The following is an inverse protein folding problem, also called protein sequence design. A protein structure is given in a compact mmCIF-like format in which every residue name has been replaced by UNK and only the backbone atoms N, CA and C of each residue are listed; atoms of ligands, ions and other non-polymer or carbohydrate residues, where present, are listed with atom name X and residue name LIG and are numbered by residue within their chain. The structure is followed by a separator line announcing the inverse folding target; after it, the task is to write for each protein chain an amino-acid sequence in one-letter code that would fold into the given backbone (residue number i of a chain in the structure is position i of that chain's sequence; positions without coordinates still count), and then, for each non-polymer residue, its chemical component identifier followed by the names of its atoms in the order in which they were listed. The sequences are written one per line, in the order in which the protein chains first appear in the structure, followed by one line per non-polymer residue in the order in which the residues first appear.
data_IF_230331069399
#
_entry.id   IF_230331069399
#
_cell.length_a   1.000
_cell.length_b   1.000
_cell.length_c   1.000
_cell.angle_alpha   90.00
_cell.angle_beta   90.00
_cell.angle_gamma   90.00
#
_symmetry.space_group_name_H-M   'P 1'
#
loop_
_entity.id
_entity.type
_entity.pdbx_description
1 polymer ?
#
# COMPACT_ATOMS: atom_id res chain seq x y z
N UNK A 1 31.87 -40.08 -26.08
CA UNK A 1 31.25 -38.58 -25.99
C UNK A 1 29.61 -38.43 -25.46
N UNK A 2 29.57 -39.55 -25.50
CA UNK A 2 27.67 -39.82 -24.99
C UNK A 2 27.77 -40.01 -23.60
N UNK A 3 28.61 -40.35 -23.14
CA UNK A 3 28.55 -40.68 -21.69
C UNK A 3 29.21 -39.20 -20.87
N UNK A 4 29.86 -38.09 -21.27
CA UNK A 4 30.29 -36.80 -20.94
C UNK A 4 29.09 -35.67 -20.86
N UNK A 5 27.89 -36.02 -21.87
CA UNK A 5 26.53 -35.03 -22.15
C UNK A 5 25.82 -35.51 -21.68
N UNK A 6 25.73 -36.76 -20.71
CA UNK A 6 24.79 -37.22 -20.13
C UNK A 6 24.67 -36.20 -18.53
N UNK A 7 26.48 -36.19 -18.08
CA UNK A 7 26.34 -35.75 -16.73
C UNK A 7 25.89 -34.58 -16.37
N UNK A 8 26.97 -33.70 -17.58
CA UNK A 8 26.34 -32.04 -17.77
C UNK A 8 24.75 -31.70 -17.74
N UNK A 9 23.99 -32.49 -18.56
CA UNK A 9 22.73 -32.40 -18.43
C UNK A 9 22.26 -32.42 -17.28
N UNK A 10 22.34 -33.98 -16.64
CA UNK A 10 22.10 -33.62 -15.07
C UNK A 10 22.38 -32.59 -14.38
N UNK A 11 23.52 -32.33 -14.07
CA UNK A 11 24.13 -30.88 -13.33
C UNK A 11 23.42 -30.21 -13.51
N UNK A 12 22.91 -29.39 -15.00
CA UNK A 12 22.07 -28.11 -15.42
C UNK A 12 20.50 -28.81 -14.79
N UNK A 13 20.10 -29.72 -15.07
CA UNK A 13 18.65 -30.23 -14.38
C UNK A 13 18.95 -29.96 -12.55
N UNK A 14 19.53 -30.63 -12.58
CA UNK A 14 20.10 -30.51 -10.82
C UNK A 14 19.60 -28.87 -10.37
N UNK A 15 20.55 -28.08 -11.14
CA UNK A 15 20.68 -26.78 -10.54
C UNK A 15 19.73 -26.04 -10.66
N UNK A 16 18.54 -26.34 -11.74
CA UNK A 16 17.22 -25.58 -12.46
C UNK A 16 16.31 -25.76 -11.23
N UNK A 17 16.38 -27.58 -11.13
CA UNK A 17 15.34 -28.11 -9.88
C UNK A 17 15.57 -26.87 -8.72
N UNK A 18 17.13 -26.95 -8.21
CA UNK A 18 17.30 -26.22 -7.14
C UNK A 18 16.84 -24.78 -6.88
N UNK A 19 17.06 -24.06 -8.14
CA UNK A 19 16.88 -22.60 -7.89
C UNK A 19 15.43 -22.51 -7.96
N UNK A 20 14.62 -23.42 -8.66
CA UNK A 20 12.84 -23.02 -8.89
C UNK A 20 12.66 -23.61 -7.07
N UNK A 21 13.51 -23.94 -6.75
CA UNK A 21 12.23 -24.43 -5.37
C UNK A 21 13.05 -23.22 -4.06
N UNK A 22 14.41 -22.67 -4.35
CA UNK A 22 14.41 -21.23 -3.84
C UNK A 22 13.50 -20.33 -4.13
N UNK A 23 12.92 -20.24 -5.55
CA UNK A 23 12.59 -19.14 -6.37
C UNK A 23 10.80 -19.43 -5.06
N UNK A 24 10.10 -20.31 -5.56
CA UNK A 24 9.08 -21.14 -4.53
C UNK A 24 8.83 -20.56 -3.20
N UNK A 25 10.59 -20.85 -2.11
CA UNK A 25 10.04 -20.35 -1.25
C UNK A 25 10.15 -18.65 -0.77
N UNK A 26 11.38 -18.21 -1.56
CA UNK A 26 10.91 -16.50 -1.67
C UNK A 26 9.56 -16.09 -2.41
N UNK A 27 9.03 -16.71 -3.59
CA UNK A 27 7.79 -16.16 -3.82
C UNK A 27 6.15 -16.28 -2.20
N UNK A 28 6.45 -17.59 -1.80
CA UNK A 28 5.57 -18.22 -0.49
C UNK A 28 6.32 -16.92 0.78
N UNK A 29 7.32 -16.46 1.16
CA UNK A 29 7.34 -15.02 2.16
C UNK A 29 6.87 -14.28 1.62
N UNK A 30 7.26 -13.47 0.32
CA UNK A 30 6.67 -12.65 0.10
C UNK A 30 5.39 -12.21 -0.16
N UNK A 31 4.48 -13.31 -0.38
CA UNK A 31 3.35 -13.25 -0.55
C UNK A 31 2.15 -12.92 1.11
N UNK A 32 3.16 -13.90 2.09
CA UNK A 32 3.19 -13.57 4.09
C UNK A 32 3.39 -12.12 3.86
N UNK A 33 4.52 -11.45 2.95
CA UNK A 33 4.54 -10.06 3.44
C UNK A 33 3.93 -9.28 3.41
N UNK A 34 3.45 -9.27 2.32
CA UNK A 34 2.14 -8.54 1.23
C UNK A 34 0.93 -8.76 1.84
N UNK A 35 0.88 -10.13 2.36
CA UNK A 35 -0.61 -9.79 2.85
C UNK A 35 -0.46 -9.00 4.10
N UNK A 36 0.44 -9.37 5.44
CA UNK A 36 0.71 -8.44 6.57
C UNK A 36 0.56 -6.78 5.92
N UNK A 37 1.39 -6.98 5.13
CA UNK A 37 1.38 -5.27 5.23
C UNK A 37 0.08 -4.70 4.17
N UNK A 38 -1.03 -5.56 3.81
CA UNK A 38 -2.21 -5.14 2.97
C UNK A 38 -3.23 -5.28 4.83
N UNK A 39 -2.55 -6.19 5.10
CA UNK A 39 -3.57 -6.16 6.71
C UNK A 39 -2.92 -4.80 7.49
N UNK A 40 -1.97 -4.10 7.52
CA UNK A 40 -1.31 -3.27 8.42
C UNK A 40 -1.77 -2.28 8.10
N UNK A 41 -2.18 -1.60 6.75
CA UNK A 41 -2.53 -0.51 5.94
C UNK A 41 -4.35 -0.69 6.36
N UNK A 42 -4.97 -1.69 6.19
CA UNK A 42 -6.38 -1.68 6.82
C UNK A 42 -6.70 -1.51 8.07
N UNK A 43 -5.64 -1.74 9.01
CA UNK A 43 -5.43 -1.63 10.77
C UNK A 43 -5.21 -0.26 10.84
N UNK A 44 -4.37 -0.09 10.38
CA UNK A 44 -3.73 1.84 10.18
C UNK A 44 -4.48 2.78 9.65
N UNK A 45 -5.85 2.24 8.64
CA UNK A 45 -6.88 3.18 8.17
C UNK A 45 -8.04 2.47 9.25
N UNK A 46 -8.75 2.05 9.66
CA UNK A 46 -9.60 1.80 10.94
C UNK A 46 -8.83 2.81 12.13
N UNK A 47 -7.39 2.43 12.25
CA UNK A 47 -6.51 3.37 13.89
C UNK A 47 -7.26 5.34 13.25
N UNK A 48 -7.07 5.17 11.90
CA UNK A 48 -7.27 6.56 11.45
C UNK A 48 -8.71 7.30 11.50
N UNK A 49 -9.40 6.37 10.89
CA UNK A 49 -11.33 6.52 10.90
C UNK A 49 -11.85 6.32 12.10
N UNK A 50 -11.13 5.91 13.16
CA UNK A 50 -11.63 5.51 14.49
C UNK A 50 -11.15 7.08 15.51
N UNK A 51 -10.52 8.03 14.62
CA UNK A 51 -9.86 8.77 15.42
C UNK A 51 -8.39 8.31 16.37
N UNK A 52 -8.13 7.40 16.16
CA UNK A 52 -7.37 6.96 17.57
C UNK A 52 -5.56 6.46 17.34
N UNK A 53 -5.23 6.94 16.59
CA UNK A 53 -3.87 7.90 15.95
C UNK A 53 -2.76 8.04 17.08
N UNK A 54 -3.51 8.97 18.10
CA UNK A 54 -3.22 9.70 19.17
C UNK A 54 -3.30 9.11 21.02
N UNK A 55 -3.90 8.35 20.70
CA UNK A 55 -4.01 7.39 22.12
C UNK A 55 -3.07 7.32 23.12
N UNK A 56 -2.09 6.59 22.14
CA UNK A 56 -0.58 5.96 22.97
C UNK A 56 0.47 6.91 22.71
N UNK A 57 0.69 7.87 23.74
CA UNK A 57 1.28 9.06 23.65
C UNK A 57 2.84 8.66 23.82
N UNK A 58 3.09 7.65 24.15
CA UNK A 58 4.91 7.45 24.40
C UNK A 58 5.28 6.98 23.82
N UNK A 59 6.42 6.64 23.25
CA UNK A 59 7.41 5.99 22.05
C UNK A 59 8.27 4.96 22.78
N UNK A 60 7.72 3.34 23.07
CA UNK A 60 7.92 2.31 23.48
C UNK A 60 8.48 1.18 22.74
N UNK A 61 9.13 1.40 21.88
CA UNK A 61 10.12 0.36 20.73
C UNK A 61 9.51 -1.33 21.16
N UNK A 62 9.70 -1.52 22.30
CA UNK A 62 10.13 -3.04 23.01
C UNK A 62 9.18 -3.39 24.08
N UNK A 63 9.04 -2.38 25.23
CA UNK A 63 7.75 -2.82 26.17
C UNK A 63 6.43 -2.51 25.21
N UNK A 64 6.37 -1.62 24.78
CA UNK A 64 5.04 -0.95 24.14
C UNK A 64 4.34 -2.16 23.05
N UNK A 65 5.10 -3.29 22.93
CA UNK A 65 4.52 -4.75 22.51
C UNK A 65 3.55 -5.07 23.60
N UNK A 66 3.54 -5.10 24.70
CA UNK A 66 2.88 -5.57 26.10
C UNK A 66 1.61 -4.15 26.12
N UNK A 67 0.53 -4.66 26.36
CA UNK A 67 -0.49 -3.74 26.66
C UNK A 67 -0.99 -3.43 27.93
N UNK A 68 -1.69 -2.29 28.79
CA UNK A 68 -1.26 -2.33 30.03
C UNK A 68 -2.30 -3.82 30.45
N UNK A 69 -1.87 -4.80 31.63
CA UNK A 69 -2.79 -5.75 31.77
C UNK A 69 -3.32 -5.64 33.50
N UNK A 70 -2.69 -4.52 34.05
CA UNK A 70 -3.42 -3.97 35.49
C UNK A 70 -4.36 -2.97 35.12
N UNK A 71 -5.35 -2.62 36.08
CA UNK A 71 -6.23 -1.58 36.38
C UNK A 71 -5.39 -0.30 36.51
N UNK A 72 -3.89 0.24 36.89
CA UNK A 72 -3.23 0.94 37.53
C UNK A 72 -2.44 1.37 36.06
N UNK A 73 -2.22 0.48 35.12
CA UNK A 73 -1.51 0.68 33.99
C UNK A 73 -2.23 1.21 33.03
N UNK A 74 -3.64 0.81 33.16
CA UNK A 74 -4.82 1.33 32.24
C UNK A 74 -4.91 2.79 32.20
N UNK A 75 -4.97 3.24 33.95
CA UNK A 75 -5.29 4.66 34.24
C UNK A 75 -4.01 5.48 34.06
N UNK A 76 -3.01 5.24 33.95
CA UNK A 76 -1.87 5.94 33.71
C UNK A 76 -1.60 5.93 32.41
N UNK A 77 -2.00 5.27 31.09
CA UNK A 77 -1.92 5.72 30.22
C UNK A 77 -2.92 6.81 29.28
N UNK A 78 -4.35 6.42 30.46
CA UNK A 78 -5.03 7.37 30.17
C UNK A 78 -5.01 8.61 30.85
N UNK A 79 -4.07 8.40 32.12
CA UNK A 79 -3.40 10.09 32.69
C UNK A 79 -3.14 10.67 31.47
N UNK A 80 -1.93 9.75 30.41
CA UNK A 80 -1.38 10.62 29.54
C UNK A 80 -1.70 11.27 28.71
N UNK A 81 -3.11 10.48 27.96
CA UNK A 81 -4.14 10.51 27.06
C UNK A 81 -4.54 11.97 27.67
N UNK A 82 -5.15 12.10 28.59
CA UNK A 82 -5.52 13.73 29.30
C UNK A 82 -5.09 14.40 29.07
N UNK A 83 -3.68 14.37 28.98
CA UNK A 83 -2.96 15.86 28.56
C UNK A 83 -2.43 16.27 27.39
N UNK A 84 -3.28 15.60 26.08
CA UNK A 84 -2.85 15.84 24.45
C UNK A 84 -4.18 16.66 24.40
N UNK A 85 -3.93 17.45 23.44
CA UNK A 85 -4.93 18.55 22.61
C UNK A 85 -6.33 17.99 22.77
N UNK A 86 -6.27 16.41 21.91
CA UNK A 86 -6.89 15.69 21.29
C UNK A 86 -8.16 15.43 22.63
N UNK A 87 -7.93 14.99 24.01
CA UNK A 87 -8.58 15.10 25.04
C UNK A 87 -9.88 16.20 25.40
N UNK A 88 -8.65 16.96 25.40
CA UNK A 88 -9.07 18.57 25.70
C UNK A 88 -9.92 19.35 25.16
N UNK A 89 -10.22 19.27 23.99
CA UNK A 89 -10.72 19.89 22.79
C UNK A 89 -11.85 18.97 22.57
N UNK A 90 -11.29 17.54 22.09
CA UNK A 90 -12.60 16.75 21.25
C UNK A 90 -13.40 15.75 22.46
N UNK A 91 -12.61 15.15 23.31
CA UNK A 91 -12.52 14.03 23.63
C UNK A 91 -12.89 14.25 25.31
N UNK A 92 -12.96 15.38 25.57
CA UNK A 92 -13.45 15.80 27.50
C UNK A 92 -14.59 14.81 27.83
N UNK A 93 -14.32 14.76 29.06
CA UNK A 93 -14.76 13.71 29.84
C UNK A 93 -15.04 12.19 29.13
N UNK A 94 -14.63 12.01 28.83
CA UNK A 94 -14.49 10.62 27.99
C UNK A 94 -13.77 9.74 29.08
N UNK A 95 -14.85 8.67 29.39
CA UNK A 95 -14.52 7.22 30.20
C UNK A 95 -13.55 6.61 30.02
N UNK A 96 -12.71 5.58 30.85
CA UNK A 96 -11.89 4.67 30.68
C UNK A 96 -12.25 3.52 29.46
N UNK A 97 -13.33 3.11 29.74
CA UNK A 97 -13.63 2.26 28.28
C UNK A 97 -13.61 2.79 27.32
N UNK A 98 -14.06 3.77 26.68
CA UNK A 98 -13.80 4.59 26.03
C UNK A 98 -12.47 4.80 25.32
N UNK A 99 -11.71 5.50 26.39
CA UNK A 99 -10.33 5.29 26.00
C UNK A 99 -9.56 3.65 25.85
N UNK A 100 -10.11 2.81 26.17
CA UNK A 100 -9.39 1.81 25.72
C UNK A 100 -9.88 1.37 24.54
N UNK A 101 -10.95 1.19 23.41
CA UNK A 101 -11.87 1.39 22.52
C UNK A 101 -10.20 2.18 21.18
N UNK A 102 -10.39 3.35 21.61
CA UNK A 102 -9.54 4.06 20.30
C UNK A 102 -7.71 3.52 21.05
N UNK A 103 -7.12 3.02 22.13
CA UNK A 103 -5.89 2.47 22.73
C UNK A 103 -6.00 1.00 21.91
N UNK A 104 -6.86 0.20 21.75
CA UNK A 104 -6.73 -0.70 21.24
C UNK A 104 -6.56 -1.01 19.64
N UNK A 105 -7.47 0.17 19.02
CA UNK A 105 -6.68 0.26 17.06
C UNK A 105 -5.41 0.26 17.04
N UNK A 106 -4.83 1.69 18.06
CA UNK A 106 -3.54 2.14 18.12
C UNK A 106 -2.55 1.05 17.77
N UNK A 107 -2.59 0.77 19.01
CA UNK A 107 -2.13 -0.82 19.70
C UNK A 107 -1.58 -1.83 18.71
N UNK A 108 -2.91 -2.38 18.08
CA UNK A 108 -3.09 -3.24 17.16
C UNK A 108 -2.26 -3.14 16.21
N UNK A 109 -2.49 -2.28 15.44
CA UNK A 109 -1.52 -0.94 14.31
C UNK A 109 -0.21 -0.83 14.76
N UNK A 110 0.39 -0.36 16.11
CA UNK A 110 1.70 -0.73 16.74
C UNK A 110 2.31 -2.09 16.39
N UNK A 111 1.41 -2.87 16.85
CA UNK A 111 2.02 -4.74 17.15
C UNK A 111 2.19 -5.07 15.66
N UNK A 112 1.42 -4.89 14.93
CA UNK A 112 1.51 -5.48 13.35
C UNK A 112 2.42 -4.59 12.84
N UNK A 113 3.24 -3.30 12.98
CA UNK A 113 4.17 -2.83 12.43
C UNK A 113 5.07 -3.47 12.92
N UNK A 114 5.66 -3.78 14.26
CA UNK A 114 6.65 -4.37 14.64
C UNK A 114 6.95 -5.72 13.72
N UNK A 115 5.35 -6.41 13.84
CA UNK A 115 5.40 -8.05 13.21
C UNK A 115 6.13 -7.57 11.78
N UNK A 116 5.86 -7.34 10.86
CA UNK A 116 6.06 -7.05 9.52
C UNK A 116 7.66 -6.78 9.74
N UNK A 117 8.34 -6.03 10.54
CA UNK A 117 9.97 -6.01 10.74
C UNK A 117 10.57 -6.91 10.83
N UNK A 118 9.87 -8.04 12.11
CA UNK A 118 10.26 -9.40 11.98
C UNK A 118 10.39 -10.73 11.00
N UNK A 119 8.70 -10.63 10.56
CA UNK A 119 8.44 -11.46 9.31
C UNK A 119 9.18 -10.79 7.99
N UNK A 120 9.75 -10.13 7.75
CA UNK A 120 10.55 -9.30 6.80
C UNK A 120 11.94 -10.10 7.22
N UNK A 121 12.99 -9.28 8.11
CA UNK A 121 13.88 -9.49 8.21
C UNK A 121 14.54 -10.90 8.43
N UNK A 122 13.65 -11.73 8.87
CA UNK A 122 14.12 -12.81 9.54
C UNK A 122 14.52 -13.77 8.58
N UNK A 123 13.01 -13.96 7.46
CA UNK A 123 13.30 -14.89 6.38
C UNK A 123 14.74 -14.55 5.31
N UNK A 124 14.86 -12.96 5.55
CA UNK A 124 15.76 -12.47 4.38
C UNK A 124 16.95 -13.05 5.48
N UNK A 125 17.32 -12.77 6.43
CA UNK A 125 18.63 -13.39 6.96
C UNK A 125 18.58 -14.84 6.55
N UNK A 126 17.84 -15.79 7.23
CA UNK A 126 17.83 -16.96 6.77
C UNK A 126 18.00 -17.24 5.17
N UNK A 127 17.19 -16.56 4.10
CA UNK A 127 17.79 -16.93 2.88
C UNK A 127 18.71 -16.80 2.12
N UNK A 128 19.43 -15.63 2.95
CA UNK A 128 20.98 -14.45 2.97
C UNK A 128 22.00 -15.12 3.26
N UNK A 129 22.10 -15.87 4.29
CA UNK A 129 23.03 -17.00 5.11
C UNK A 129 23.07 -18.64 4.54
N UNK A 130 21.65 -19.02 3.81
CA UNK A 130 21.53 -20.23 3.04
C UNK A 130 22.16 -20.00 1.81
N UNK A 131 22.45 -18.90 1.34
CA UNK A 131 23.07 -18.54 -0.13
C UNK A 131 21.43 -18.82 -1.32
N UNK A 132 20.67 -18.71 -0.98
CA UNK A 132 19.14 -19.30 -1.73
C UNK A 132 18.71 -17.52 -2.37
N UNK A 133 19.35 -16.12 -2.44
CA UNK A 133 18.61 -15.16 -2.85
C UNK A 133 19.92 -15.08 -4.17
N UNK A 134 18.76 -15.05 -5.22
CA UNK A 134 19.99 -14.63 -6.42
C UNK A 134 20.48 -13.20 -6.26
N UNK A 135 21.93 -13.08 -6.62
CA UNK A 135 22.39 -12.02 -6.80
C UNK A 135 21.76 -10.96 -7.16
N UNK A 136 21.19 -10.43 -7.91
CA UNK A 136 20.41 -9.26 -8.71
C UNK A 136 18.84 -9.07 -7.15
N UNK A 137 18.96 -9.85 -6.75
CA UNK A 137 17.58 -9.29 -5.75
C UNK A 137 18.38 -8.78 -4.33
N UNK A 138 19.31 -9.22 -4.32
CA UNK A 138 20.13 -9.05 -2.79
C UNK A 138 19.84 -7.42 -2.58
N UNK A 139 20.34 -6.53 -3.24
CA UNK A 139 20.25 -4.88 -3.23
C UNK A 139 18.75 -4.82 -3.11
N UNK A 140 17.78 -5.14 -3.83
CA UNK A 140 16.34 -4.35 -3.69
C UNK A 140 15.93 -5.00 -2.35
N UNK A 141 16.05 -6.16 -1.85
CA UNK A 141 15.34 -6.74 -0.77
C UNK A 141 15.98 -5.62 0.55
N UNK A 142 17.68 -5.44 0.72
CA UNK A 142 18.23 -4.76 1.56
C UNK A 142 17.28 -3.22 1.35
N UNK A 143 17.09 -3.00 0.17
CA UNK A 143 16.45 -1.47 -0.01
C UNK A 143 15.05 -1.59 0.61
N UNK A 144 14.12 -2.84 0.13
CA UNK A 144 13.08 -2.72 0.68
C UNK A 144 12.85 -3.23 2.59
N UNK A 145 14.12 -3.89 3.01
CA UNK A 145 14.19 -3.56 4.85
C UNK A 145 14.50 -1.92 5.19
N UNK A 146 15.44 -1.36 4.74
CA UNK A 146 15.69 0.14 4.58
C UNK A 146 14.79 0.98 4.62
N UNK A 147 14.20 0.78 3.42
CA UNK A 147 12.54 1.53 3.63
C UNK A 147 11.82 1.13 4.72
N UNK A 148 11.42 0.07 4.55
CA UNK A 148 10.71 -0.69 6.12
C UNK A 148 11.08 0.04 7.44
N UNK A 149 12.23 0.17 7.60
CA UNK A 149 13.31 0.76 8.57
C UNK A 149 12.49 2.02 8.54
N UNK A 150 12.78 3.08 7.32
CA UNK A 150 12.26 4.35 7.32
C UNK A 150 11.27 4.82 7.62
N UNK A 151 10.14 3.77 7.01
CA UNK A 151 8.75 3.57 7.51
C UNK A 151 7.94 3.98 8.63
N UNK A 152 8.95 2.97 9.58
CA UNK A 152 8.98 2.77 10.98
C UNK A 152 9.20 4.52 11.50
N UNK A 153 10.07 5.22 11.26
CA UNK A 153 10.38 6.73 11.19
C UNK A 153 9.56 7.57 11.03
N UNK A 154 8.59 7.36 9.81
CA UNK A 154 7.98 8.13 9.35
C UNK A 154 6.57 7.95 10.20
N UNK A 155 6.29 6.73 10.29
CA UNK A 155 5.28 6.62 11.29
C UNK A 155 5.03 7.36 12.67
N UNK A 156 6.60 6.81 13.55
CA UNK A 156 7.10 8.07 14.43
C UNK A 156 6.58 9.32 14.23
N UNK A 157 7.23 10.07 13.43
CA UNK A 157 7.05 11.49 12.60
C UNK A 157 5.72 11.89 12.48
N UNK A 158 5.22 11.18 12.18
CA UNK A 158 2.95 11.42 11.87
C UNK A 158 2.79 12.05 13.22
N UNK A 159 2.83 10.50 13.96
CA UNK A 159 2.43 11.08 15.40
C UNK A 159 2.76 12.07 16.21
N UNK A 160 3.74 12.14 16.09
CA UNK A 160 4.12 13.32 16.96
C UNK A 160 3.96 14.61 16.66
N UNK A 161 3.14 14.68 15.65
CA UNK A 161 2.28 16.39 14.98
C UNK A 161 1.30 16.53 16.11
N UNK A 162 0.51 15.51 16.51
CA UNK A 162 -0.65 15.25 16.98
C UNK A 162 -0.50 15.27 18.60
N UNK A 163 0.43 15.39 19.39
CA UNK A 163 0.82 15.59 20.73
C UNK A 163 0.59 17.01 21.36
N UNK A 164 1.29 17.63 20.14
CA UNK A 164 1.31 19.28 21.13
C UNK A 164 0.31 20.58 20.20
N UNK A 165 0.48 20.34 19.13
CA UNK A 165 -0.07 21.38 18.47
C UNK A 165 -1.60 21.01 17.60
N UNK A 166 -1.93 20.33 17.36
CA UNK A 166 -2.94 19.80 17.16
C UNK A 166 -4.00 18.67 17.68
N UNK A 167 -5.08 18.56 16.90
CA UNK A 167 -5.98 17.31 17.49
C UNK A 167 -6.05 16.31 17.20
N UNK A 168 -4.78 16.12 15.56
CA UNK A 168 -5.08 14.80 14.74
C UNK A 168 -3.67 14.94 14.04
N UNK A 169 -3.79 14.15 13.38
CA UNK A 169 -2.51 13.79 12.42
C UNK A 169 -1.91 14.58 11.23
N UNK A 170 -1.07 15.10 10.80
CA UNK A 170 -1.02 16.19 9.84
C UNK A 170 -1.09 15.18 8.70
N UNK A 171 -2.42 15.91 7.79
CA UNK A 171 -2.35 15.24 6.46
C UNK A 171 -1.66 14.95 5.56
N UNK A 172 -0.27 15.24 5.52
CA UNK A 172 0.99 15.80 4.84
C UNK A 172 1.61 14.04 5.39
N UNK A 173 1.87 14.29 6.79
CA UNK A 173 2.46 13.25 7.49
C UNK A 173 1.65 11.86 6.68
N UNK A 174 0.53 11.97 7.43
CA UNK A 174 -0.38 10.47 6.95
C UNK A 174 -0.16 10.32 5.64
N UNK A 175 -0.33 10.95 4.43
CA UNK A 175 -0.02 10.91 3.02
C UNK A 175 1.46 10.54 3.10
N UNK A 176 2.45 10.91 2.97
CA UNK A 176 3.52 10.37 3.42
C UNK A 176 3.24 9.13 3.54
N UNK A 177 3.33 8.55 5.08
CA UNK A 177 3.13 7.30 5.52
C UNK A 177 2.19 6.38 4.56
N UNK A 178 1.10 6.30 4.23
CA UNK A 178 0.66 5.67 3.48
C UNK A 178 1.19 5.92 2.00
N UNK A 179 1.74 6.81 1.36
CA UNK A 179 2.86 6.91 -0.64
C UNK A 179 3.51 5.69 0.52
N UNK A 180 4.77 5.92 1.08
CA UNK A 180 5.56 4.60 1.26
C UNK A 180 5.40 3.72 1.57
N UNK A 181 4.46 3.63 2.67
CA UNK A 181 3.70 1.63 2.65
C UNK A 181 3.97 1.10 1.58
N UNK A 182 2.95 1.76 0.78
CA UNK A 182 2.67 1.62 -0.90
C UNK A 182 3.44 1.23 -1.94
N UNK A 183 4.79 2.13 -1.90
CA UNK A 183 6.09 2.00 -2.18
C UNK A 183 7.02 0.59 -2.21
N UNK A 184 6.68 0.35 -0.15
CA UNK A 184 7.10 -1.03 0.00
C UNK A 184 6.32 -2.35 -0.40
N UNK A 185 4.69 -1.99 -1.14
CA UNK A 185 4.17 -3.27 -1.09
C UNK A 185 4.26 -3.26 -2.90
N UNK A 186 3.80 -2.51 -3.32
CA UNK A 186 5.12 -2.19 -4.72
C UNK A 186 6.01 -3.13 -5.01
N UNK A 187 7.19 -2.40 -4.44
CA UNK A 187 8.36 -3.18 -4.35
C UNK A 187 8.55 -4.59 -4.28
N UNK A 188 7.63 -5.13 -3.36
CA UNK A 188 7.49 -6.48 -3.53
C UNK A 188 6.72 -7.15 -4.30
N UNK A 189 5.39 -6.70 -4.68
CA UNK A 189 5.22 -7.44 -5.63
C UNK A 189 5.70 -7.46 -6.84
N UNK A 190 6.53 -6.18 -7.20
CA UNK A 190 7.05 -6.26 -8.41
C UNK A 190 8.40 -7.64 -8.27
N UNK A 191 8.75 -7.46 -6.88
CA UNK A 191 10.02 -8.71 -7.36
C UNK A 191 9.14 -10.00 -7.19
N UNK A 192 7.78 -10.54 -6.35
CA UNK A 192 7.45 -11.33 -6.39
C UNK A 192 6.55 -11.63 -7.60
N UNK A 193 6.18 -11.19 -8.67
CA UNK A 193 5.89 -11.19 -9.86
C UNK A 193 7.24 -11.45 -10.79
N UNK A 194 8.64 -11.28 -10.51
CA UNK A 194 9.08 -11.28 -11.08
C UNK A 194 9.80 -12.37 -11.03
N UNK A 195 9.45 -13.29 -10.19
CA UNK A 195 10.22 -14.30 -9.43
C UNK A 195 9.13 -15.64 -10.12
N UNK A 196 7.58 -15.22 -10.58
CA UNK A 196 6.60 -16.17 -10.60
C UNK A 196 6.60 -16.34 -11.97
N UNK A 197 6.19 -17.44 -12.20
CA UNK A 197 6.18 -17.88 -14.08
C UNK A 197 5.52 -16.79 -14.81
N UNK A 198 5.77 -16.79 -15.68
CA UNK A 198 5.17 -16.16 -16.81
C UNK A 198 4.90 -17.07 -18.39
N UNK A 199 3.76 -16.59 -18.71
CA UNK A 199 3.75 -17.74 -20.22
C UNK A 199 4.74 -16.93 -21.25
N UNK A 200 5.01 -17.82 -22.14
CA UNK A 200 5.81 -17.81 -23.40
C UNK A 200 5.65 -16.15 -24.17
N UNK A 201 4.33 -16.06 -24.45
CA UNK A 201 3.49 -15.30 -25.29
C UNK A 201 3.57 -13.63 -24.42
N UNK A 202 4.08 -13.43 -23.24
CA UNK A 202 3.88 -12.34 -22.18
C UNK A 202 5.15 -11.63 -22.14
N UNK A 203 6.13 -12.75 -22.08
CA UNK A 203 7.45 -11.97 -22.03
C UNK A 203 7.97 -10.85 -22.76
N UNK A 204 8.78 -9.66 -22.67
CA UNK A 204 9.51 -8.55 -23.66
C UNK A 204 8.51 -7.83 -24.64
N UNK A 205 7.07 -8.00 -24.15
CA UNK A 205 5.97 -7.16 -25.21
C UNK A 205 6.35 -5.46 -24.93
N UNK A 206 6.51 -4.73 -26.03
CA UNK A 206 6.78 -3.46 -25.58
C UNK A 206 5.28 -2.42 -25.55
N UNK A 207 4.32 -3.23 -26.60
CA UNK A 207 3.46 -2.62 -26.42
C UNK A 207 2.40 -2.61 -25.64
N UNK A 208 2.21 -0.89 -24.76
CA UNK A 208 1.29 -1.29 -23.82
C UNK A 208 2.24 -0.87 -22.54
N UNK A 209 3.65 -1.41 -22.64
CA UNK A 209 4.33 -1.56 -21.43
C UNK A 209 4.28 0.05 -20.41
N UNK A 210 4.60 0.90 -21.70
CA UNK A 210 4.71 2.10 -21.09
C UNK A 210 3.57 3.16 -20.47
N UNK A 211 2.78 2.36 -21.08
CA UNK A 211 1.31 3.24 -20.84
C UNK A 211 0.69 2.04 -19.36
N UNK A 212 1.23 0.90 -19.35
CA UNK A 212 1.08 0.13 -18.26
C UNK A 212 2.15 0.64 -16.66
N UNK A 213 3.35 1.51 -16.79
CA UNK A 213 4.33 1.69 -15.63
C UNK A 213 3.56 3.20 -15.37
N UNK A 214 2.58 4.26 -16.53
CA UNK A 214 2.12 5.21 -16.10
C UNK A 214 0.84 4.81 -15.62
N UNK A 215 0.11 4.07 -15.75
CA UNK A 215 -1.24 3.51 -14.83
C UNK A 215 -0.54 3.18 -13.43
N UNK A 216 0.39 2.24 -13.51
CA UNK A 216 0.87 1.96 -11.59
C UNK A 216 1.45 3.63 -10.97
N UNK A 217 1.61 4.46 -11.73
CA UNK A 217 2.49 6.02 -11.21
C UNK A 217 0.92 6.81 -10.89
N UNK A 218 -0.27 6.23 -11.51
CA UNK A 218 -1.52 7.10 -11.41
C UNK A 218 -2.48 6.88 -9.79
N UNK A 219 -2.20 4.85 -9.89
CA UNK A 219 -3.02 4.85 -8.80
C UNK A 219 -1.75 5.12 -7.74
N UNK A 220 -0.26 5.54 -7.83
CA UNK A 220 0.18 5.59 -6.64
C UNK A 220 -0.18 7.19 -6.45
N UNK A 221 -0.21 8.09 -7.08
CA UNK A 221 -0.82 9.35 -7.39
C UNK A 221 -2.13 9.08 -6.55
N UNK A 222 -3.31 8.63 -6.97
CA UNK A 222 -4.56 8.31 -6.79
C UNK A 222 -5.18 8.23 -5.24
N UNK A 223 -4.07 7.74 -4.80
CA UNK A 223 -3.82 6.83 -3.17
C UNK A 223 -3.43 8.59 -2.98
N UNK A 224 -2.16 8.77 -3.14
CA UNK A 224 -1.92 10.02 -2.01
C UNK A 224 -2.91 10.72 -2.43
N UNK A 225 -3.76 11.16 -2.93
CA UNK A 225 -4.59 11.87 -3.14
C UNK A 225 -5.86 11.77 -2.19
N UNK A 226 -6.42 10.32 -1.92
CA UNK A 226 -7.00 9.73 -1.43
C UNK A 226 -6.59 9.73 0.53
N UNK A 227 -5.34 9.68 0.73
CA UNK A 227 -4.65 10.31 1.84
C UNK A 227 -4.93 11.11 2.14
N UNK A 228 -4.32 12.62 1.48
CA UNK A 228 -5.20 14.03 1.63
C UNK A 228 -6.71 14.56 2.04
N UNK A 229 -7.39 13.23 1.47
CA UNK A 229 -9.03 13.38 1.59
C UNK A 229 -8.62 13.22 3.13
N UNK A 230 -8.41 11.99 3.01
CA UNK A 230 -8.37 11.41 4.64
C UNK A 230 -8.03 12.27 5.59
N UNK A 231 -6.73 12.28 5.68
CA UNK A 231 -6.00 13.39 6.64
C UNK A 231 -7.03 15.13 7.13
N UNK A 232 -7.48 15.42 5.81
CA UNK A 232 -8.50 16.69 6.43
C UNK A 232 -9.72 16.55 6.95
N UNK A 233 -10.60 15.50 6.86
CA UNK A 233 -11.28 14.54 7.19
C UNK A 233 -12.71 15.02 5.83
N UNK A 234 -11.99 15.37 4.39
CA UNK A 234 -13.01 16.18 3.51
C UNK A 234 -14.18 15.19 2.91
N UNK A 235 -13.65 14.21 3.12
CA UNK A 235 -14.91 13.03 2.81
C UNK A 235 -16.40 13.61 3.55
N UNK A 236 -16.11 14.08 4.59
CA UNK A 236 -17.55 14.53 5.16
C UNK A 236 -18.20 16.15 5.03
N UNK A 237 -17.11 16.38 3.97
CA UNK A 237 -17.47 17.99 3.29
C UNK A 237 -18.68 18.19 2.40
N UNK A 238 -18.60 17.40 1.54
CA UNK A 238 -19.79 17.18 0.49
C UNK A 238 -20.04 15.51 -0.53
N UNK A 239 -21.19 15.58 0.22
CA UNK A 239 -21.61 14.17 -0.04
C UNK A 239 -22.76 13.81 -1.04
N UNK A 240 -22.27 14.21 -1.82
CA UNK A 240 -23.10 14.19 -3.43
C UNK A 240 -22.68 13.71 -4.26
N UNK A 241 -22.93 13.21 -5.28
CA UNK A 241 -22.26 12.89 -6.63
C UNK A 241 -23.21 12.63 -7.62
N UNK A 242 -23.29 13.07 -8.70
CA UNK A 242 -21.76 13.38 -9.39
C UNK A 242 -21.31 14.99 -8.92
N UNK A 243 -22.97 15.65 -8.93
CA UNK A 243 -22.38 17.39 -8.59
C UNK A 243 -22.26 17.58 -7.20
N UNK A 244 -20.96 17.72 -7.14
CA UNK A 244 -20.01 18.38 -6.22
C UNK A 244 -20.69 19.82 -5.40
N UNK A 245 -21.51 20.42 -4.52
CA UNK A 245 -22.12 21.87 -4.09
C UNK A 245 -22.84 22.32 -5.27
N UNK A 246 -23.62 21.42 -5.46
CA UNK A 246 -25.11 21.85 -6.81
C UNK A 246 -24.37 22.21 -8.25
N UNK A 247 -22.39 21.65 -8.14
CA UNK A 247 -22.32 22.00 -9.83
C UNK A 247 -21.25 20.67 -9.96
N UNK A 248 -20.79 20.46 -10.92
CA UNK A 248 -19.57 19.39 -11.69
C UNK A 248 -18.71 20.44 -10.92
N UNK A 249 -18.14 21.36 -11.59
CA UNK A 249 -17.00 22.15 -11.23
C UNK A 249 -17.76 23.59 -9.95
N UNK A 250 -16.92 22.97 -8.99
CA UNK A 250 -17.94 24.04 -7.47
C UNK A 250 -16.73 25.28 -7.54
N UNK A 251 -17.86 26.61 -7.13
CA UNK A 251 -16.72 27.60 -6.77
C UNK A 251 -15.82 27.60 -5.45
N UNK A 252 -15.42 28.92 -5.59
CA UNK A 252 -14.46 28.71 -4.28
C UNK A 252 -13.31 27.69 -3.90
N UNK A 253 -12.95 26.51 -5.00
CA UNK A 253 -11.78 26.05 -4.91
C UNK A 253 -10.11 26.33 -4.36
N UNK A 254 -10.35 28.17 -4.64
CA UNK A 254 -8.94 28.77 -4.85
C UNK A 254 -8.99 29.84 -3.50
N UNK A 255 -9.64 29.64 -2.60
CA UNK A 255 -9.92 30.99 -1.09
C UNK A 255 -8.56 31.30 -0.95
N UNK A 256 -7.68 30.21 -0.37
CA UNK A 256 -6.38 30.71 0.33
C UNK A 256 -5.46 30.98 -0.64
N UNK A 257 -4.45 31.57 0.60
CA UNK A 257 -3.40 32.05 -0.24
C UNK A 257 -1.81 31.91 0.11
N UNK A 258 -0.75 31.30 -0.83
CA UNK A 258 -1.32 31.56 -1.98
C UNK A 258 -2.02 30.46 -2.82
N UNK A 259 -2.13 30.26 -3.78
CA UNK A 259 -3.60 29.93 -4.09
C UNK A 259 -3.29 28.15 -4.51
N UNK A 260 -2.01 27.56 -4.55
CA UNK A 260 -1.67 26.30 -4.45
C UNK A 260 -1.71 25.30 -3.42
N UNK A 261 -2.05 26.08 -2.46
CA UNK A 261 -1.64 25.29 -1.24
C UNK A 261 -3.77 24.57 -0.85
N UNK A 262 -4.40 25.27 -1.79
CA UNK A 262 -5.55 24.98 -1.42
C UNK A 262 -5.80 23.52 -2.05
N UNK A 263 -4.64 23.11 -2.77
CA UNK A 263 -4.89 21.71 -3.55
C UNK A 263 -4.46 20.35 -2.32
N UNK A 264 -3.73 20.92 -0.86
CA UNK A 264 -3.32 20.50 -0.18
C UNK A 264 -4.16 20.25 1.20
N UNK A 265 -4.86 21.75 0.89
CA UNK A 265 -5.01 21.79 3.01
C UNK A 265 -6.74 22.55 2.43
N UNK A 266 -7.15 22.97 1.72
CA UNK A 266 -8.54 23.12 1.23
C UNK A 266 -9.36 21.95 0.92
N UNK A 267 -9.97 21.34 2.26
CA UNK A 267 -10.81 20.14 2.12
C UNK A 267 -11.71 20.17 0.83
N UNK A 268 -12.58 20.89 0.35
CA UNK A 268 -13.35 20.97 -0.85
C UNK A 268 -12.64 21.13 -2.01
N UNK A 269 -11.38 21.15 -2.59
CA UNK A 269 -10.93 21.54 -3.39
C UNK A 269 -9.61 20.00 -3.23
N UNK A 270 -9.16 19.50 -2.22
CA UNK A 270 -8.27 18.49 -2.23
C UNK A 270 -10.03 17.11 -2.71
N UNK A 271 -10.74 17.04 -1.66
CA UNK A 271 -11.83 16.33 -2.55
C UNK A 271 -12.18 16.58 -4.03
N UNK A 272 -12.38 17.41 -4.48
CA UNK A 272 -12.68 17.81 -5.81
C UNK A 272 -11.51 16.80 -6.90
N UNK A 273 -9.80 17.65 -6.35
CA UNK A 273 -9.11 16.99 -7.17
C UNK A 273 -8.70 15.76 -7.01
N UNK A 274 -9.25 14.40 -5.74
CA UNK A 274 -9.38 13.13 -5.72
C UNK A 274 -10.18 12.71 -6.68
N UNK A 275 -11.61 13.57 -7.21
CA UNK A 275 -12.55 12.82 -7.66
C UNK A 275 -12.16 13.13 -9.51
N UNK A 276 -11.62 14.11 -9.20
CA UNK A 276 -11.05 14.36 -10.70
C UNK A 276 -9.85 13.45 -11.27
N UNK A 277 -8.83 12.93 -10.09
CA UNK A 277 -7.97 11.61 -10.46
C UNK A 277 -8.71 10.89 -10.18
N UNK A 278 -9.66 10.27 -10.03
CA UNK A 278 -10.51 8.99 -9.93
C UNK A 278 -11.00 9.01 -11.70
N UNK A 279 -11.89 9.83 -11.77
CA UNK A 279 -12.29 9.94 -13.43
C UNK A 279 -11.25 9.81 -14.16
N UNK A 280 -10.20 10.81 -14.16
CA UNK A 280 -9.20 10.32 -15.06
C UNK A 280 -8.36 9.15 -14.84
N UNK A 281 -8.20 8.40 -13.91
CA UNK A 281 -7.88 6.67 -13.60
C UNK A 281 -8.75 6.17 -14.78
N UNK A 282 -9.88 6.13 -14.05
CA UNK A 282 -10.79 5.38 -14.40
C UNK A 282 -11.05 5.32 -16.50
N UNK A 283 -10.64 6.52 -17.13
CA UNK A 283 -10.56 6.79 -18.55
C UNK A 283 -9.51 6.00 -18.89
N UNK A 284 -8.54 6.55 -18.43
CA UNK A 284 -7.22 5.97 -18.79
C UNK A 284 -7.64 4.14 -18.27
N UNK A 285 -7.82 3.82 -17.28
CA UNK A 285 -7.59 2.03 -17.79
C UNK A 285 -8.58 1.21 -18.60
N UNK A 286 -10.03 2.04 -19.22
CA UNK A 286 -10.47 1.90 -20.29
C UNK A 286 -10.07 1.94 -21.66
N UNK A 287 -9.22 3.03 -21.73
CA UNK A 287 -8.66 2.94 -22.74
C UNK A 287 -7.35 2.01 -22.89
N UNK A 288 -6.76 1.91 -21.77
CA UNK A 288 -5.46 0.79 -21.72
C UNK A 288 -6.18 -0.84 -21.71
N UNK A 289 -7.54 -0.98 -21.58
CA UNK A 289 -8.54 -2.45 -21.68
C UNK A 289 -8.46 -2.46 -22.90
N UNK A 290 -9.04 -1.31 -23.76
CA UNK A 290 -9.66 -1.16 -25.08
C UNK A 290 -8.42 -1.43 -26.04
N UNK A 291 -7.21 -0.53 -25.38
CA UNK A 291 -6.12 -0.94 -26.50
C UNK A 291 -5.23 -2.03 -26.28
N UNK A 292 -5.55 -3.12 -25.44
CA UNK A 292 -4.75 -4.45 -25.30
C UNK A 292 -5.41 -5.55 -25.70
N UNK A 293 -6.88 -4.84 -25.52
CA UNK A 293 -8.26 -6.16 -26.44
C UNK A 293 -7.40 -5.87 -27.84
N UNK A 294 -7.36 -5.02 -28.32
CA UNK A 294 -7.06 -4.90 -29.82
C UNK A 294 -5.32 -5.71 -30.40
N UNK A 295 -4.93 -4.93 -29.72
CA UNK A 295 -3.41 -5.04 -30.05
C UNK A 295 -2.97 -6.24 -29.55
N UNK A 296 -3.19 -6.99 -28.77
CA UNK A 296 -2.49 -8.30 -27.86
C UNK A 296 -3.77 -9.01 -27.83
N UNK A 297 -4.45 -9.51 -28.29
CA UNK A 297 -6.12 -10.35 -28.31
C UNK A 297 -5.39 -12.03 -27.78
N UNK A 298 -6.23 -12.35 -26.55
CA UNK A 298 -6.00 -13.18 -26.51
C UNK A 298 -5.00 -13.54 -24.87
N UNK A 299 -3.88 -12.57 -25.11
CA UNK A 299 -2.85 -12.54 -24.16
C UNK A 299 -3.06 -12.16 -22.86
N UNK A 300 -2.19 -12.84 -21.81
CA UNK A 300 -2.58 -12.55 -20.18
C UNK A 300 -2.38 -10.72 -20.28
N UNK A 301 -1.69 -10.36 -21.45
CA UNK A 301 -1.88 -8.75 -21.34
C UNK A 301 -3.07 -7.58 -21.48
N UNK A 302 -3.45 -8.64 -22.46
CA UNK A 302 -4.93 -8.25 -22.58
C UNK A 302 -6.19 -8.57 -21.73
N UNK A 303 -6.26 -9.88 -20.97
CA UNK A 303 -7.04 -10.50 -20.04
C UNK A 303 -6.55 -9.60 -18.74
N UNK A 304 -5.40 -9.31 -18.31
CA UNK A 304 -5.10 -8.09 -17.05
C UNK A 304 -5.44 -7.62 -17.61
N UNK A 305 -5.50 -6.27 -18.56
CA UNK A 305 -6.17 -4.95 -18.68
C UNK A 305 -7.72 -5.56 -17.99
N UNK A 306 -8.37 -5.93 -18.64
CA UNK A 306 -9.58 -6.02 -18.57
C UNK A 306 -9.63 -6.34 -16.91
N UNK A 307 -9.22 -7.11 -16.19
CA UNK A 307 -8.86 -7.47 -15.12
C UNK A 307 -9.21 -6.09 -13.78
N UNK A 308 -7.83 -5.26 -14.50
CA UNK A 308 -7.57 -3.93 -14.28
C UNK A 308 -9.04 -2.81 -14.09
N UNK A 309 -9.23 -2.61 -15.32
CA UNK A 309 -10.46 -1.60 -15.05
C UNK A 309 -11.92 -2.38 -14.54
N UNK A 310 -11.74 -3.82 -14.51
CA UNK A 310 -12.90 -4.24 -13.72
C UNK A 310 -12.58 -3.89 -12.08
N UNK A 311 -11.85 -4.03 -11.70
CA UNK A 311 -11.30 -3.56 -10.31
C UNK A 311 -11.35 -2.04 -10.01
N UNK A 312 -10.88 -1.34 -11.15
CA UNK A 312 -10.45 0.10 -11.01
C UNK A 312 -12.50 0.42 -10.82
N UNK A 313 -13.39 -0.25 -11.28
CA UNK A 313 -14.83 0.18 -11.42
C UNK A 313 -15.13 -0.31 -9.91
N UNK A 314 -15.10 -0.83 -9.36
CA UNK A 314 -15.10 -1.68 -8.16
C UNK A 314 -14.41 -0.93 -7.47
N UNK A 315 -13.15 -0.34 -7.39
CA UNK A 315 -12.77 1.23 -6.68
C UNK A 315 -13.48 2.45 -6.75
N UNK A 316 -14.06 2.68 -8.14
CA UNK A 316 -14.89 3.63 -8.07
C UNK A 316 -15.92 4.16 -7.20
N UNK A 317 -16.57 2.86 -7.14
CA UNK A 317 -17.95 2.47 -6.90
C UNK A 317 -17.89 2.35 -5.09
N UNK A 318 -16.84 1.89 -4.31
CA UNK A 318 -16.64 2.16 -3.36
C UNK A 318 -16.22 3.47 -2.65
N UNK A 319 -15.89 4.15 -3.85
CA UNK A 319 -15.20 5.72 -3.57
C UNK A 319 -16.74 6.69 -3.64
N UNK A 320 -17.60 6.28 -4.63
CA UNK A 320 -18.63 6.93 -4.19
C UNK A 320 -19.72 6.71 -3.13
N UNK A 321 -19.30 5.37 -3.26
CA UNK A 321 -20.87 4.44 -1.61
C UNK A 321 -19.82 5.09 -1.12
N UNK A 322 -18.55 5.14 -0.42
CA UNK A 322 -18.15 5.99 0.83
C UNK A 322 -18.44 7.20 1.25
N UNK A 323 -18.63 7.92 0.05
CA UNK A 323 -18.78 9.25 -0.03
C UNK A 323 -20.56 9.39 0.35
N UNK A 324 -21.53 8.74 -0.64
CA UNK A 324 -22.83 8.91 -0.15
C UNK A 324 -23.17 8.66 0.93
N UNK A 325 -22.36 7.71 1.75
CA UNK A 325 -22.89 7.06 2.95
C UNK A 325 -21.78 7.91 4.30
N UNK A 326 -21.43 8.98 3.80
CA UNK A 326 -20.62 9.75 5.18
C UNK A 326 -19.46 9.29 5.57
N UNK A 327 -18.36 8.44 5.02
CA UNK A 327 -17.41 7.87 5.24
C UNK A 327 -17.99 6.43 6.43
N UNK A 328 -18.95 6.00 6.12
CA UNK A 328 -19.04 4.79 6.87
C UNK A 328 -17.56 4.06 6.98
N UNK A 329 -17.59 3.13 8.23
CA UNK A 329 -16.15 2.99 8.20
C UNK A 329 -15.91 1.52 7.41
N UNK A 330 -16.83 0.83 7.24
CA UNK A 330 -17.17 -0.15 6.68
C UNK A 330 -16.39 -0.17 5.05
N UNK A 331 -17.48 0.60 4.61
CA UNK A 331 -17.13 1.03 3.03
C UNK A 331 -15.56 1.84 2.84
N UNK A 332 -15.29 2.45 3.58
CA UNK A 332 -13.99 3.53 3.66
C UNK A 332 -13.02 2.64 4.10
N UNK A 333 -13.17 1.40 4.71
CA UNK A 333 -11.99 0.49 4.70
C UNK A 333 -11.90 -0.54 3.50
N UNK A 334 -13.30 -0.73 3.20
CA UNK A 334 -13.13 -1.55 1.55
C UNK A 334 -12.44 -0.97 0.86
N UNK A 335 -12.83 0.41 0.22
CA UNK A 335 -12.55 1.44 -0.29
C UNK A 335 -10.53 1.44 -0.59
N UNK A 336 -10.30 1.67 1.01
CA UNK A 336 -8.83 1.58 1.20
C UNK A 336 -8.03 0.12 0.80
N UNK A 337 -8.39 -0.85 1.06
CA UNK A 337 -8.06 -2.29 0.54
C UNK A 337 -8.42 -2.62 -0.49
N UNK A 338 -9.32 -2.15 -1.21
CA UNK A 338 -9.32 -2.37 -2.68
C UNK A 338 -8.17 -1.34 -3.33
N UNK A 339 -8.10 -0.54 -2.86
CA UNK A 339 -7.15 0.61 -3.05
C UNK A 339 -5.56 -0.46 -3.57
N UNK A 340 -5.41 -0.74 -2.44
CA UNK A 340 -4.29 -1.50 -2.59
C UNK A 340 -3.98 -2.70 -3.23
N UNK A 341 -5.11 -3.41 -3.42
CA UNK A 341 -5.51 -5.15 -4.38
C UNK A 341 -5.16 -4.38 -5.93
N UNK A 342 -5.65 -3.09 -6.36
CA UNK A 342 -5.25 -2.05 -7.64
C UNK A 342 -4.47 -1.71 -7.57
N UNK A 343 -3.10 -1.25 -6.96
CA UNK A 343 -2.05 -0.86 -6.83
C UNK A 343 -1.38 -2.76 -7.48
N UNK A 344 -1.52 -3.32 -6.82
CA UNK A 344 -1.03 -4.84 -6.87
C UNK A 344 -0.74 -5.00 -8.46
N UNK A 345 -1.80 -5.15 -8.47
CA UNK A 345 -2.48 -5.51 -9.93
C UNK A 345 -1.66 -4.78 -10.68
N UNK A 346 -2.23 -3.46 -10.83
CA UNK A 346 -0.97 -2.48 -11.61
C UNK A 346 0.40 -2.55 -11.89
N UNK A 347 1.20 -3.27 -10.72
CA UNK A 347 2.43 -3.30 -10.35
C UNK A 347 2.56 -4.50 -11.07
N UNK A 348 2.06 -5.23 -10.91
CA UNK A 348 2.13 -7.14 -11.22
C UNK A 348 1.44 -6.80 -12.62
N UNK A 349 0.74 -5.68 -13.11
CA UNK A 349 0.53 -5.99 -14.72
C UNK A 349 1.33 -5.15 -15.64
N UNK A 350 2.20 -4.08 -14.98
CA UNK A 350 3.20 -3.33 -15.47
C UNK A 350 4.70 -4.31 -15.55
N UNK A 351 4.92 -5.59 -14.32
CA UNK A 351 6.04 -6.05 -14.30
C UNK A 351 5.70 -7.11 -15.52
N UNK A 352 4.54 -7.50 -15.46
CA UNK A 352 4.47 -8.71 -16.54
C UNK A 352 5.22 -8.14 -18.22
N UNK A 353 5.11 -7.24 -18.72
CA UNK A 353 5.39 -6.71 -19.76
C UNK A 353 7.09 -7.11 -19.77
N UNK A 354 7.67 -7.43 -18.87
CA UNK A 354 9.28 -7.65 -18.78
C UNK A 354 9.39 -8.86 -18.43
N UNK A 355 8.40 -9.81 -18.43
CA UNK A 355 8.72 -11.37 -18.28
C UNK A 355 9.39 -11.78 -16.70
N UNK A 356 9.64 -12.79 -16.26
CA UNK A 356 10.46 -13.21 -15.03
C UNK A 356 12.03 -13.20 -15.27
N UNK A 357 12.35 -12.62 -14.34
CA UNK A 357 13.95 -12.74 -13.94
C UNK A 357 14.83 -13.95 -14.61
N UNK A 358 15.99 -14.07 -15.79
CA UNK A 358 16.24 -14.72 -16.07
C UNK A 358 17.03 -16.09 -15.48
N UNK A 359 17.04 -17.28 -15.61
CA UNK A 359 17.62 -18.16 -15.06
C UNK A 359 19.34 -17.78 -14.90
N UNK A 360 19.99 -17.85 -13.87
CA UNK A 360 21.85 -17.59 -14.33
C UNK A 360 22.35 -19.15 -14.71
N UNK A 361 21.87 -19.90 -14.81
CA UNK A 361 22.19 -21.01 -15.82
C UNK A 361 22.16 -21.13 -16.76
N UNK A 362 23.06 -20.36 -17.63
CA UNK A 362 23.24 -20.63 -19.28
C UNK A 362 23.04 -21.65 -19.60
N UNK A 363 22.08 -22.37 -20.74
CA UNK A 363 21.83 -23.79 -21.73
C UNK A 363 22.34 -22.75 -22.79
N UNK A 364 23.63 -23.06 -22.69
CA UNK A 364 24.06 -23.19 -24.10
C UNK A 364 23.88 -24.71 -24.78
N UNK A 365 22.73 -23.83 -25.58
CA UNK A 365 22.33 -24.73 -26.96
C UNK A 365 23.41 -24.81 -28.14
N UNK A 366 24.13 -25.79 -28.10
CA UNK A 366 24.75 -26.13 -29.40
C UNK A 366 23.59 -26.47 -30.52
N UNK A 367 23.91 -25.71 -31.68
CA UNK A 367 23.24 -26.17 -32.39
C UNK A 367 23.88 -27.10 -33.08
#
# INVERSE_FOLDING_TARGET
MTMANGSAEMVVEAALQKQEKDRRLLRIWLRVVLFTLFCLVLVGGATRLTESGLSITEWKPIHGAIPPLSVAEWEEEFQLYKRIPQYQEINKGMSLDEFKTIFWWEWAHRLLARAIGLIFALPLAFFWLTGRIEKRLRLPLIGLLALGGFQGFIGWWMVSSGLVNRTDVSQYRLATHLTVACLIFAGCMWILRGLSHHSPEAADEKTGRGFAALLTVLCLFQIYLGALVAGLNAGLSYNTWPLMDGSLVPGDLFLQQPWWINLFENPKTVQFVHRLGAYTLFAATLWHMVSMARALPGTPHARRAVLFFVLVSIQAALGITTLLMHVDIHVALAHQGMALIVLGLAVAHWRGFIGKYPTPVAVEVRD
#
